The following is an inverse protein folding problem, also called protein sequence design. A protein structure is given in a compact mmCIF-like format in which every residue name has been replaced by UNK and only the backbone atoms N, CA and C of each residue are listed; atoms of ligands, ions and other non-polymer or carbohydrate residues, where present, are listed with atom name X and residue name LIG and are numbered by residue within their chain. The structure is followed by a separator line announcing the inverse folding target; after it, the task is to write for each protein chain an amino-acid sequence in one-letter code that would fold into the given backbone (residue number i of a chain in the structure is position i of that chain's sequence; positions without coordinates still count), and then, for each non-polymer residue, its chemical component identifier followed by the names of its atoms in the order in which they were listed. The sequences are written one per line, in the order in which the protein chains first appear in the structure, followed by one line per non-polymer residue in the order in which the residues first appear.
data_IF_903260016113
#
_entry.id   IF_903260016113
#
_cell.length_a   1.000
_cell.length_b   1.000
_cell.length_c   1.000
_cell.angle_alpha   90.00
_cell.angle_beta   90.00
_cell.angle_gamma   90.00
#
_symmetry.space_group_name_H-M   'P 1'
#
loop_
_entity.id
_entity.type
_entity.pdbx_description
1 polymer ?
#
# COMPACT_ATOMS: atom_id res chain seq x y z
N UNK A 1 -7.72 -16.85 -6.40
CA UNK A 1 -5.99 -16.23 -6.48
C UNK A 1 -5.99 -14.77 -6.14
N UNK A 2 -5.46 -14.04 -5.35
CA UNK A 2 -4.92 -12.86 -4.37
C UNK A 2 -6.01 -12.05 -3.92
N UNK A 3 -6.81 -13.16 -2.76
CA UNK A 3 -7.48 -12.49 -1.91
C UNK A 3 -7.17 -11.66 -0.89
N UNK A 4 -5.95 -11.45 -1.03
CA UNK A 4 -5.19 -10.41 0.58
C UNK A 4 -4.45 -9.54 -0.28
N UNK A 5 -4.76 -9.13 -1.79
CA UNK A 5 -4.47 -7.65 -1.50
C UNK A 5 -5.88 -6.91 -1.63
N UNK A 6 -5.94 -5.69 -0.93
CA UNK A 6 -7.09 -4.23 -0.74
C UNK A 6 -6.39 -3.07 -1.16
N UNK A 7 -7.00 -1.63 -1.30
CA UNK A 7 -6.67 -0.59 -1.92
C UNK A 7 -5.97 -0.63 -0.51
N UNK A 8 -4.83 0.12 -1.25
CA UNK A 8 -3.32 0.61 -0.04
C UNK A 8 -2.79 -0.55 0.35
N UNK A 9 -2.76 -1.70 -0.35
CA UNK A 9 -1.40 -2.75 0.08
C UNK A 9 -0.19 -2.38 -0.39
N UNK A 10 0.71 -2.75 0.50
CA UNK A 10 2.22 -2.62 0.20
C UNK A 10 2.56 -4.15 -0.31
N UNK A 11 3.37 -4.54 -1.47
CA UNK A 11 3.57 -5.87 -1.91
C UNK A 11 4.45 -5.87 -1.80
N UNK A 12 5.76 -6.57 -1.04
CA UNK A 12 6.95 -6.97 -0.55
C UNK A 12 7.31 -8.07 -1.43
N UNK A 13 8.49 -7.40 -2.58
CA UNK A 13 8.73 -9.07 -3.22
C UNK A 13 10.72 -8.92 -3.28
N UNK A 14 10.80 -9.95 -2.71
CA UNK A 14 12.23 -9.97 -2.89
C UNK A 14 12.92 -10.64 -3.94
N UNK A 15 14.12 -9.59 -4.44
CA UNK A 15 14.45 -9.29 -5.61
C UNK A 15 15.52 -10.75 -6.39
N UNK A 16 16.17 -11.55 -4.38
CA UNK A 16 17.18 -12.40 -4.34
C UNK A 16 16.65 -13.59 -5.28
N UNK A 17 15.27 -13.84 -5.25
CA UNK A 17 14.58 -15.06 -5.60
C UNK A 17 14.79 -15.55 -7.26
N UNK A 18 15.72 -16.42 -7.47
CA UNK A 18 15.64 -17.43 -8.71
C UNK A 18 14.66 -17.16 -10.02
N UNK A 19 13.38 -17.29 -9.23
CA UNK A 19 12.05 -17.23 -9.91
C UNK A 19 11.18 -16.07 -9.83
N UNK A 20 11.74 -14.91 -9.07
CA UNK A 20 10.83 -13.74 -8.71
C UNK A 20 10.61 -12.69 -10.20
N UNK A 21 11.85 -12.45 -10.97
CA UNK A 21 11.74 -11.66 -12.01
C UNK A 21 10.88 -12.38 -13.17
N UNK A 22 10.74 -13.37 -13.39
CA UNK A 22 9.67 -14.26 -14.59
C UNK A 22 8.36 -14.13 -14.03
N UNK A 23 8.15 -14.28 -12.31
CA UNK A 23 6.73 -13.83 -11.85
C UNK A 23 6.55 -12.06 -11.87
N UNK A 24 6.97 -11.72 -11.39
CA UNK A 24 6.63 -10.26 -11.63
C UNK A 24 5.91 -9.48 -12.51
N UNK A 25 5.88 -9.35 -13.77
CA UNK A 25 5.35 -8.99 -14.56
C UNK A 25 3.75 -9.56 -15.15
N UNK A 26 4.13 -10.65 -14.69
CA UNK A 26 1.95 -11.75 -14.57
C UNK A 26 1.52 -11.09 -13.44
N UNK A 27 1.90 -11.11 -12.16
CA UNK A 27 1.57 -10.21 -11.36
C UNK A 27 1.22 -8.67 -11.39
N UNK A 28 1.58 -8.19 -12.21
CA UNK A 28 1.36 -6.78 -12.42
C UNK A 28 0.32 -6.66 -13.59
N UNK A 29 0.67 -7.18 -14.76
CA UNK A 29 -0.54 -7.57 -15.64
C UNK A 29 -1.93 -7.75 -15.09
N UNK A 30 -1.86 -8.75 -14.00
CA UNK A 30 -3.19 -9.37 -13.21
C UNK A 30 -4.11 -8.09 -12.30
N UNK A 31 -3.03 -7.52 -11.19
CA UNK A 31 -3.21 -6.34 -10.64
C UNK A 31 -3.95 -5.04 -11.13
N UNK A 32 -3.36 -4.93 -12.84
CA UNK A 32 -3.78 -3.79 -13.15
C UNK A 32 -4.89 -4.05 -13.75
N UNK A 33 -5.28 -5.61 -14.54
CA UNK A 33 -6.31 -5.81 -14.93
C UNK A 33 -7.53 -5.86 -13.85
N UNK A 34 -7.43 -6.14 -12.15
CA UNK A 34 -8.51 -6.01 -11.67
C UNK A 34 -8.63 -4.51 -11.26
N UNK A 35 -8.02 -3.54 -11.73
CA UNK A 35 -8.35 -1.79 -11.62
C UNK A 35 -7.43 -1.70 -10.67
N UNK A 36 -6.42 -2.08 -10.20
CA UNK A 36 -5.37 -1.11 -9.64
C UNK A 36 -4.39 -0.34 -9.71
N UNK A 37 -4.11 0.83 -9.62
CA UNK A 37 -3.00 1.66 -10.07
C UNK A 37 -1.67 1.56 -9.23
N UNK A 38 -0.50 0.85 -9.93
CA UNK A 38 0.58 0.78 -9.08
C UNK A 38 1.37 2.21 -9.08
N UNK A 39 1.49 2.33 -7.61
CA UNK A 39 2.43 3.69 -7.14
C UNK A 39 3.48 3.59 -6.70
N UNK A 40 4.31 4.28 -6.80
CA UNK A 40 5.29 4.21 -5.49
C UNK A 40 5.10 4.38 -3.93
N UNK A 41 5.66 3.64 -2.99
CA UNK A 41 4.97 4.23 -1.68
C UNK A 41 5.20 5.60 -1.34
N UNK A 42 5.75 6.38 -1.67
CA UNK A 42 5.65 7.54 -1.43
C UNK A 42 4.32 8.44 -1.52
N UNK A 43 3.63 8.03 -2.70
CA UNK A 43 2.49 8.44 -2.78
C UNK A 43 1.22 8.05 -1.51
N UNK A 44 1.66 6.89 -0.79
CA UNK A 44 0.23 6.29 -0.38
C UNK A 44 0.51 6.01 1.45
N UNK A 45 2.13 6.82 1.52
CA UNK A 45 1.96 7.03 3.31
C UNK A 45 1.52 8.04 3.64
N UNK A 46 1.48 9.02 4.97
CA UNK A 46 1.41 10.20 5.64
C UNK A 46 2.80 10.50 5.37
N UNK A 47 2.60 11.70 5.18
CA UNK A 47 4.41 12.77 5.53
C UNK A 47 4.48 13.44 7.07
N UNK A 48 3.11 13.46 7.14
CA UNK A 48 2.97 14.37 8.40
C UNK A 48 1.66 14.21 9.05
N UNK A 49 1.58 14.88 10.43
CA UNK A 49 0.51 14.36 11.40
C UNK A 49 -0.49 13.00 10.83
N UNK A 50 0.79 12.13 11.22
CA UNK A 50 0.10 10.74 12.01
C UNK A 50 0.90 10.28 12.93
N UNK A 51 0.45 9.55 13.47
CA UNK A 51 1.00 8.13 14.89
C UNK A 51 1.09 7.08 14.22
N UNK A 52 2.09 6.04 14.21
CA UNK A 52 2.06 4.90 14.03
C UNK A 52 1.43 3.64 15.74
N UNK A 53 0.58 3.12 15.29
CA UNK A 53 0.39 2.20 16.07
C UNK A 53 1.78 0.61 16.46
N UNK A 54 1.26 0.36 17.63
CA UNK A 54 2.15 -0.80 17.42
C UNK A 54 2.21 -2.01 16.75
N UNK A 55 1.57 -2.05 15.56
CA UNK A 55 1.86 -2.85 14.39
C UNK A 55 2.54 -2.45 13.20
N UNK A 56 3.21 -1.46 13.70
CA UNK A 56 3.34 -0.70 12.59
C UNK A 56 2.69 0.20 11.64
N UNK A 57 1.57 0.28 11.79
CA UNK A 57 0.60 1.50 11.08
C UNK A 57 0.41 2.49 10.78
N UNK A 58 0.28 3.67 9.87
CA UNK A 58 -0.02 4.54 10.24
C UNK A 58 -1.17 4.58 10.38
N UNK A 59 -1.74 5.93 11.17
CA UNK A 59 -2.73 6.38 11.60
C UNK A 59 -2.88 8.15 11.75
N UNK A 60 -3.90 8.52 10.98
CA UNK A 60 -3.61 10.15 10.66
C UNK A 60 -4.36 10.21 11.73
N UNK A 61 -3.40 11.58 12.63
CA UNK A 61 -3.98 12.34 13.43
C UNK A 61 -4.96 13.32 13.02
N UNK A 62 -6.10 13.14 13.07
CA UNK A 62 -7.16 14.02 12.44
C UNK A 62 -7.01 14.94 13.60
N UNK A 63 -7.29 16.69 13.42
CA UNK A 63 -6.74 17.80 13.74
C UNK A 63 -9.01 17.58 13.78
N UNK A 64 -9.67 17.46 15.02
CA UNK A 64 -10.63 17.86 14.96
C UNK A 64 -10.74 19.06 15.55
N UNK A 65 -10.57 20.02 13.77
CA UNK A 65 -11.52 21.13 14.00
C UNK A 65 -12.91 20.90 14.35
N UNK A 66 -12.79 21.56 15.46
CA UNK A 66 -14.14 21.46 16.20
C UNK A 66 -15.17 22.16 15.10
N UNK A 67 -16.59 21.24 15.35
CA UNK A 67 -17.93 21.95 14.78
C UNK A 67 -18.13 23.41 15.87
N UNK A 68 -18.05 23.91 15.34
CA UNK A 68 -18.66 25.30 16.29
C UNK A 68 -19.76 25.60 15.46
N UNK A 69 -20.84 24.48 16.06
CA UNK A 69 -22.16 24.93 15.99
C UNK A 69 -22.71 25.64 17.28
#
# INVERSE_FOLDING_TARGET
MTTKVKPGSIVLFHNAAKNTPAALPKILEKLIADGYKIVPVSEIIYKENFSVDVSGKQIPNTVSTGSID
#
